data_IF_020451617749
#
_entry.id   IF_020451617749
#
_cell.length_a   1.000
_cell.length_b   1.000
_cell.length_c   1.000
_cell.angle_alpha   90.00
_cell.angle_beta   90.00
_cell.angle_gamma   90.00
#
_symmetry.space_group_name_H-M   'P 1'
#
loop_
_entity.id
_entity.type
_entity.pdbx_description
1 polymer ?
#
# COMPACT_ATOMS: atom_id res chain seq x y z
N UNK A 1 -24.27 -20.03 18.53
CA UNK A 1 -23.10 -20.01 17.58
C UNK A 1 -23.61 -20.37 16.15
N UNK A 2 -23.09 -19.25 15.56
CA UNK A 2 -23.18 -19.23 14.10
C UNK A 2 -22.25 -17.93 13.59
N UNK A 3 -21.10 -18.77 13.94
CA UNK A 3 -20.12 -18.18 13.57
C UNK A 3 -20.11 -17.43 11.64
N UNK A 4 -20.08 -16.66 11.73
CA UNK A 4 -20.25 -15.82 10.20
C UNK A 4 -19.14 -15.77 9.27
N UNK A 5 -20.17 -15.99 7.82
CA UNK A 5 -19.54 -16.01 6.84
C UNK A 5 -18.47 -15.32 6.08
N UNK A 6 -17.24 -16.35 6.32
CA UNK A 6 -15.59 -16.05 5.73
C UNK A 6 -16.16 -16.31 4.41
N UNK A 7 -16.51 -14.65 3.72
CA UNK A 7 -16.44 -14.45 2.05
C UNK A 7 -15.05 -14.43 1.76
N UNK A 8 -14.72 -15.74 0.91
CA UNK A 8 -13.12 -16.04 0.76
C UNK A 8 -13.10 -14.48 0.09
N UNK A 9 -12.30 -14.08 0.87
CA UNK A 9 -11.57 -12.63 0.31
C UNK A 9 -10.78 -12.61 -0.69
N UNK A 10 -11.50 -12.31 -1.87
CA UNK A 10 -10.81 -12.01 -3.62
C UNK A 10 -9.42 -11.22 -3.34
N UNK A 11 -8.76 -12.33 -3.61
CA UNK A 11 -7.09 -11.31 -4.38
C UNK A 11 -7.63 -9.74 -5.02
N UNK A 12 -6.78 -9.42 -3.91
CA UNK A 12 -6.67 -7.54 -4.17
C UNK A 12 -5.06 -7.11 -4.92
N UNK A 13 -5.59 -6.45 -5.93
CA UNK A 13 -4.57 -5.30 -6.16
C UNK A 13 -3.90 -4.68 -5.71
N UNK A 14 -3.15 -4.30 -4.84
CA UNK A 14 -2.85 -2.77 -4.10
C UNK A 14 -1.36 -2.59 -4.10
N UNK A 15 -1.58 -1.13 -4.11
CA UNK A 15 -0.47 -0.14 -4.26
C UNK A 15 -0.25 0.60 -2.69
N UNK A 16 1.02 0.46 -2.34
CA UNK A 16 1.03 0.95 -0.92
C UNK A 16 1.66 2.46 -1.56
N UNK A 17 2.10 3.31 -1.03
CA UNK A 17 2.20 4.37 -1.06
C UNK A 17 3.68 4.56 0.02
N UNK A 18 4.93 4.81 -0.21
CA UNK A 18 5.87 5.00 1.16
C UNK A 18 6.87 5.59 0.02
N UNK A 19 7.74 6.59 1.54
CA UNK A 19 8.82 7.31 0.96
C UNK A 19 8.15 8.58 1.29
N UNK A 20 8.74 9.42 0.48
CA UNK A 20 8.70 10.63 -0.01
C UNK A 20 9.68 11.61 0.11
N UNK A 21 9.98 13.19 0.12
CA UNK A 21 10.77 13.99 0.33
C UNK A 21 11.44 14.38 1.62
N UNK A 22 10.80 13.93 2.81
CA UNK A 22 10.28 14.24 4.34
C UNK A 22 11.75 13.40 4.53
N UNK A 23 11.87 14.21 5.80
CA UNK A 23 13.00 14.05 6.99
C UNK A 23 12.26 12.77 7.90
N UNK A 24 11.40 12.09 7.60
CA UNK A 24 10.32 10.98 7.38
C UNK A 24 10.71 9.43 7.11
N UNK A 25 11.09 10.04 6.10
CA UNK A 25 11.68 9.12 4.96
C UNK A 25 11.56 7.42 4.80
N UNK A 26 12.72 7.02 6.16
CA UNK A 26 12.72 6.26 6.49
C UNK A 26 11.83 5.79 7.36
N UNK A 27 10.94 6.24 8.22
CA UNK A 27 9.75 5.83 8.66
C UNK A 27 8.94 5.69 8.10
N UNK A 28 8.60 6.02 6.63
CA UNK A 28 7.34 5.98 5.75
C UNK A 28 7.70 4.84 5.36
N UNK A 29 8.38 4.55 5.03
CA UNK A 29 9.46 3.15 3.92
C UNK A 29 9.43 1.86 5.32
N UNK A 30 9.67 2.35 6.01
CA UNK A 30 9.55 0.78 6.97
C UNK A 30 7.84 0.95 7.63
N UNK A 31 7.02 1.62 7.82
CA UNK A 31 5.58 1.44 7.57
C UNK A 31 5.19 0.87 6.53
N UNK A 32 5.72 1.46 5.16
CA UNK A 32 5.25 1.12 3.91
C UNK A 32 5.36 -0.86 3.55
N UNK A 33 6.90 -1.01 3.78
CA UNK A 33 7.44 -2.77 3.72
C UNK A 33 6.46 -3.24 4.69
N UNK A 34 6.30 -3.03 5.81
CA UNK A 34 5.52 -3.83 7.18
C UNK A 34 3.83 -4.28 6.74
N UNK A 35 3.33 -2.72 6.16
CA UNK A 35 2.00 -3.05 5.48
C UNK A 35 2.06 -4.29 3.89
N UNK A 36 3.18 -4.06 2.85
CA UNK A 36 3.26 -5.04 2.58
C UNK A 36 3.25 -6.01 2.51
N UNK A 37 4.24 -6.27 3.21
CA UNK A 37 4.23 -7.66 4.36
C UNK A 37 3.14 -8.57 4.25
N UNK A 38 2.52 -7.86 5.15
CA UNK A 38 1.28 -7.98 6.15
C UNK A 38 -0.07 -8.20 5.51
N UNK A 39 -0.28 -7.40 3.79
CA UNK A 39 -1.35 -7.80 2.73
C UNK A 39 -0.84 -8.78 2.18
N UNK A 40 0.40 -9.20 1.75
CA UNK A 40 1.25 -10.06 0.80
C UNK A 40 1.00 -11.66 1.30
N UNK A 41 1.07 -11.77 2.80
CA UNK A 41 0.39 -12.69 3.43
C UNK A 41 -0.61 -12.84 3.78
N UNK A 42 -1.69 -12.17 2.88
CA UNK A 42 -3.13 -12.43 3.44
C UNK A 42 -3.61 -12.74 1.82
N UNK A 43 -2.64 -13.47 0.56
CA UNK A 43 -2.75 -13.29 0.27
C UNK A 43 -3.35 -12.57 -1.29
N UNK A 44 -2.90 -11.03 -1.12
CA UNK A 44 -3.13 -10.23 -1.72
C UNK A 44 -1.64 -9.67 -2.61
N UNK A 45 -2.07 -9.23 -4.09
CA UNK A 45 -0.68 -8.68 -5.15
C UNK A 45 -0.46 -7.37 -4.45
N UNK A 46 0.65 -7.24 -4.15
CA UNK A 46 0.98 -5.70 -3.40
C UNK A 46 1.98 -4.99 -3.88
N UNK A 47 2.36 -3.55 -4.53
CA UNK A 47 2.90 -2.96 -5.37
C UNK A 47 3.52 -1.63 -4.22
N UNK A 48 4.78 -1.64 -3.87
CA UNK A 48 5.21 -0.63 -2.84
C UNK A 48 5.45 0.80 -3.95
N UNK A 49 5.14 2.06 -3.92
CA UNK A 49 5.14 3.17 -5.15
C UNK A 49 5.77 4.55 -4.21
N UNK A 50 7.08 4.99 -4.15
CA UNK A 50 7.60 5.70 -3.84
C UNK A 50 7.21 7.50 -4.51
N UNK A 51 5.75 8.33 -3.76
CA UNK A 51 5.40 9.12 -4.83
C UNK A 51 6.70 10.39 -5.21
N UNK A 52 7.99 10.83 -4.64
CA UNK A 52 8.82 10.90 -4.76
C UNK A 52 9.80 10.67 -6.06
N UNK A 53 9.90 9.50 -6.57
CA UNK A 53 10.26 8.42 -7.93
C UNK A 53 9.50 8.76 -8.69
N UNK A 54 7.95 8.72 -8.83
CA UNK A 54 7.18 8.61 -9.50
C UNK A 54 6.57 9.73 -9.38
N UNK A 55 6.05 10.23 -10.37
CA UNK A 55 4.50 11.23 -10.82
C UNK A 55 3.70 10.39 -10.78
N UNK A 56 2.92 10.41 -9.81
CA UNK A 56 1.00 10.03 -9.75
C UNK A 56 0.13 10.33 -10.43
N UNK A 57 0.03 11.47 -11.04
CA UNK A 57 -0.51 11.92 -12.47
C UNK A 57 -0.55 11.06 -13.57
N UNK A 58 0.72 10.56 -13.94
CA UNK A 58 1.09 9.67 -14.97
C UNK A 58 0.81 8.31 -14.81
N UNK A 59 1.07 7.93 -13.44
CA UNK A 59 1.12 6.16 -13.21
C UNK A 59 -0.13 5.70 -13.65
N UNK A 60 0.90 4.20 -13.94
CA UNK A 60 -0.23 3.50 -14.71
C UNK A 60 -1.15 2.62 -13.56
N UNK A 61 -2.28 3.03 -13.47
CA UNK A 61 -3.30 2.35 -11.86
C UNK A 61 -4.04 1.18 -12.76
N UNK A 62 -4.06 0.85 -13.82
CA UNK A 62 -4.56 -0.29 -14.58
C UNK A 62 -4.42 -1.58 -13.64
N UNK A 63 -5.63 -1.89 -13.28
CA UNK A 63 -5.57 -3.04 -12.52
C UNK A 63 -4.95 -3.32 -11.32
N UNK A 64 -5.46 -1.71 -10.47
CA UNK A 64 -5.24 -1.45 -8.96
C UNK A 64 -6.28 -1.26 -8.56
N UNK A 65 -6.70 -2.55 -7.61
CA UNK A 65 -8.33 -1.97 -6.93
C UNK A 65 -8.15 -1.20 -5.22
N UNK A 66 -7.19 -1.02 -5.11
CA UNK A 66 -6.97 0.30 -3.96
C UNK A 66 -5.88 0.49 -3.48
N UNK A 67 -5.37 1.72 -2.30
CA UNK A 67 -4.30 2.39 -2.59
C UNK A 67 -4.42 2.43 -0.94
N UNK A 68 -3.23 1.83 -0.46
CA UNK A 68 -2.94 2.19 1.02
C UNK A 68 -1.89 3.15 0.85
N UNK A 69 -2.30 4.48 1.93
CA UNK A 69 -1.38 5.65 1.86
C UNK A 69 -0.82 5.47 3.68
N UNK A 70 0.98 4.60 3.00
CA UNK A 70 1.65 4.95 4.54
C UNK A 70 2.58 6.02 4.32
N UNK A 71 2.72 7.63 3.91
CA UNK A 71 3.08 8.18 3.79
C UNK A 71 3.31 9.53 5.30
N UNK A 72 4.38 9.46 5.60
CA UNK A 72 4.54 10.19 6.63
C UNK A 72 4.98 11.66 6.26
N UNK A 73 4.33 12.97 7.10
CA UNK A 73 4.92 14.01 7.08
C UNK A 73 3.81 15.09 6.75
N UNK A 74 3.91 16.37 6.13
CA UNK A 74 2.99 17.31 6.01
C UNK A 74 1.73 17.01 5.03
N UNK A 75 2.17 15.67 3.93
CA UNK A 75 1.91 15.27 3.18
C UNK A 75 0.70 13.53 3.39
N UNK A 76 0.62 13.28 4.27
CA UNK A 76 0.70 12.07 4.29
C UNK A 76 -0.99 12.01 5.04
#
# INVERSE_FOLDING_TARGET
MTDSQTNPSSTLNIVVLSGGESAECEISLKSGETVARALSSRGHQVRIVDPSLVDLESFDWTGCDVVFIALNGTYG
#
